data_IF_710795752650
#
_entry.id   IF_710795752650
#
_cell.length_a   1.000
_cell.length_b   1.000
_cell.length_c   1.000
_cell.angle_alpha   90.00
_cell.angle_beta   90.00
_cell.angle_gamma   90.00
#
_symmetry.space_group_name_H-M   'P 1'
#
loop_
_entity.id
_entity.type
_entity.pdbx_description
1 polymer ?
#
# COMPACT_ATOMS: atom_id res chain seq x y z
N UNK A 1 -6.81 3.20 -1.97
CA UNK A 1 -4.99 3.23 -0.99
C UNK A 1 -4.76 1.87 -1.43
N UNK A 2 -4.01 1.74 -2.86
CA UNK A 2 -2.59 0.69 -2.20
C UNK A 2 -1.31 1.33 -1.56
N UNK A 3 -1.21 0.97 -0.27
CA UNK A 3 -0.38 1.45 0.11
C UNK A 3 0.28 -0.27 0.65
N UNK A 4 1.84 -0.02 0.22
CA UNK A 4 2.53 -1.69 0.14
C UNK A 4 2.02 -2.22 1.67
N UNK A 5 2.20 -3.88 1.51
CA UNK A 5 1.99 -4.71 2.32
C UNK A 5 3.24 -4.21 4.02
N UNK A 6 4.23 -3.53 3.85
CA UNK A 6 5.08 -3.22 4.59
C UNK A 6 4.78 -1.79 4.99
N UNK A 7 3.96 -0.39 5.01
CA UNK A 7 3.12 0.12 5.04
C UNK A 7 1.83 -0.21 6.38
N UNK A 8 1.57 -1.06 5.63
CA UNK A 8 0.12 -1.69 6.46
C UNK A 8 0.47 -2.48 7.61
N UNK A 9 1.73 -2.78 7.63
CA UNK A 9 2.22 -3.95 8.62
C UNK A 9 2.44 -3.21 9.90
N UNK A 10 3.44 -1.89 9.20
CA UNK A 10 3.82 -0.80 10.31
C UNK A 10 2.51 -0.19 10.92
N UNK A 11 1.65 0.32 10.60
CA UNK A 11 0.24 0.66 11.11
C UNK A 11 -0.39 -0.16 12.07
N UNK A 12 -0.09 -1.74 12.08
CA UNK A 12 -1.06 -2.46 13.25
C UNK A 12 -0.40 -2.32 14.65
N UNK A 13 -1.07 -2.61 15.15
CA UNK A 13 -0.97 -2.52 17.18
C UNK A 13 -0.40 -4.20 17.36
N UNK A 14 -1.30 -4.69 16.63
CA UNK A 14 -2.28 -6.50 16.84
C UNK A 14 -2.28 -7.32 15.80
N UNK A 15 -1.57 -8.44 15.98
CA UNK A 15 -1.56 -9.33 14.68
C UNK A 15 -2.37 -10.68 15.08
N UNK A 16 -3.42 -10.95 15.56
CA UNK A 16 -4.50 -11.72 16.21
C UNK A 16 -4.08 -12.92 15.44
N UNK A 17 -3.71 -13.38 14.38
CA UNK A 17 -3.82 -14.52 13.68
C UNK A 17 -2.42 -14.94 13.34
N UNK A 18 -1.19 -13.84 13.49
CA UNK A 18 0.04 -14.31 13.66
C UNK A 18 -0.23 -15.15 14.82
N UNK A 19 -0.37 -14.49 16.19
CA UNK A 19 -0.21 -15.08 17.58
C UNK A 19 -0.61 -16.37 17.31
N UNK A 20 -2.06 -16.41 17.09
CA UNK A 20 -2.62 -18.26 16.59
C UNK A 20 -1.68 -18.93 16.39
N UNK A 21 -0.93 -18.84 14.89
CA UNK A 21 -0.09 -19.55 14.11
C UNK A 21 1.15 -19.93 15.01
N UNK A 22 1.28 -19.05 15.72
CA UNK A 22 2.82 -19.00 16.72
C UNK A 22 2.34 -18.80 18.06
N UNK A 23 2.09 -19.34 18.65
CA UNK A 23 1.41 -19.16 20.00
C UNK A 23 3.13 -19.07 21.10
N UNK A 24 3.79 -20.35 20.71
CA UNK A 24 5.33 -20.18 21.29
C UNK A 24 6.63 -19.93 21.36
N UNK A 25 6.55 -18.56 20.50
CA UNK A 25 7.24 -17.66 19.66
C UNK A 25 7.49 -16.81 20.82
N UNK A 26 9.23 -16.67 21.05
CA UNK A 26 9.46 -15.70 21.67
C UNK A 26 9.57 -13.85 21.21
N UNK A 27 8.95 -13.49 21.87
CA UNK A 27 9.01 -11.97 21.74
C UNK A 27 9.84 -11.33 20.83
N UNK A 28 11.57 -11.88 21.11
CA UNK A 28 12.20 -11.37 19.69
C UNK A 28 12.09 -12.07 18.33
N UNK A 29 11.72 -13.35 17.94
CA UNK A 29 11.24 -13.79 16.92
C UNK A 29 9.83 -13.43 16.53
N UNK A 30 9.22 -13.59 16.96
CA UNK A 30 7.69 -12.67 17.06
C UNK A 30 7.47 -11.20 16.27
N UNK A 31 8.39 -10.05 16.93
CA UNK A 31 8.65 -9.35 16.44
C UNK A 31 9.48 -8.84 15.26
N UNK A 32 10.50 -10.38 14.68
CA UNK A 32 11.05 -10.42 13.46
C UNK A 32 10.17 -10.90 12.15
N UNK A 33 9.16 -11.43 12.72
CA UNK A 33 7.84 -11.82 11.62
C UNK A 33 6.46 -10.82 11.76
N UNK A 34 6.78 -9.54 12.31
CA UNK A 34 5.34 -8.53 12.28
C UNK A 34 6.19 -7.58 10.91
N UNK A 35 6.98 -7.66 10.90
CA UNK A 35 7.50 -6.95 9.58
C UNK A 35 7.64 -7.44 8.24
N UNK A 36 7.57 -6.51 7.37
CA UNK A 36 7.24 -7.45 6.05
C UNK A 36 8.75 -8.47 5.44
N UNK A 37 8.56 -9.47 5.53
CA UNK A 37 9.79 -9.98 5.08
C UNK A 37 10.47 -9.81 3.80
N UNK A 38 11.48 -10.17 3.29
CA UNK A 38 12.79 -10.02 2.05
C UNK A 38 12.71 -11.36 1.79
N UNK A 39 12.86 -11.08 0.07
CA UNK A 39 13.18 -12.13 -0.82
C UNK A 39 13.35 -12.34 -2.35
N UNK A 40 14.18 -13.17 -2.62
CA UNK A 40 15.37 -13.38 -3.65
C UNK A 40 14.41 -13.91 -5.00
N UNK A 41 13.11 -12.99 -4.81
CA UNK A 41 12.28 -13.61 -6.42
C UNK A 41 13.38 -14.11 -7.39
N UNK A 42 14.04 -13.58 -8.04
CA UNK A 42 15.01 -13.76 -9.11
C UNK A 42 15.72 -14.55 -9.23
N UNK A 43 16.19 -15.21 -7.90
CA UNK A 43 17.44 -15.95 -7.39
C UNK A 43 16.86 -17.28 -7.76
N UNK A 44 15.56 -17.43 -7.38
CA UNK A 44 14.93 -18.95 -7.62
C UNK A 44 14.55 -18.98 -9.04
N UNK A 45 15.55 -19.61 -9.91
CA UNK A 45 14.92 -20.13 -11.11
C UNK A 45 14.49 -21.26 -11.53
N UNK A 46 14.88 -22.38 -10.53
CA UNK A 46 14.83 -23.58 -10.55
C UNK A 46 14.12 -24.28 -9.14
N UNK A 47 14.32 -25.59 -8.91
CA UNK A 47 14.06 -26.08 -7.56
C UNK A 47 14.82 -26.60 -6.62
N UNK A 48 15.99 -26.85 -7.24
CA UNK A 48 17.62 -27.54 -6.96
C UNK A 48 17.62 -26.25 -5.48
N UNK A 49 17.04 -24.93 -6.18
CA UNK A 49 17.54 -23.47 -5.26
C UNK A 49 16.99 -23.44 -4.04
N UNK A 50 16.12 -24.56 -3.87
CA UNK A 50 15.54 -24.34 -2.51
C UNK A 50 16.26 -25.27 -1.80
N UNK A 51 17.21 -25.82 -2.52
CA UNK A 51 17.99 -26.99 -1.42
C UNK A 51 19.21 -26.15 -0.62
N UNK A 52 19.58 -24.83 -1.36
CA UNK A 52 20.37 -24.39 -0.83
C UNK A 52 20.61 -24.00 0.63
N UNK A 53 21.47 -24.57 1.42
CA UNK A 53 21.66 -24.24 2.73
C UNK A 53 22.33 -22.84 3.19
N UNK A 54 22.58 -22.16 2.04
CA UNK A 54 22.80 -20.98 2.52
C UNK A 54 22.24 -19.79 1.68
N UNK A 55 21.96 -18.65 2.47
CA UNK A 55 21.18 -17.53 2.23
C UNK A 55 21.99 -16.87 1.02
N UNK A 56 21.06 -16.67 -0.08
CA UNK A 56 22.07 -15.67 -1.18
C UNK A 56 22.75 -14.87 -0.67
N UNK A 57 23.67 -14.17 -1.46
CA UNK A 57 24.63 -13.14 -1.65
C UNK A 57 23.40 -11.45 -1.83
N UNK A 58 24.06 -10.46 -0.88
CA UNK A 58 22.82 -9.01 -1.37
C UNK A 58 22.58 -8.95 -2.71
N UNK A 59 23.39 -8.97 -3.57
CA UNK A 59 23.63 -9.09 -4.91
C UNK A 59 21.98 -9.45 -5.71
N UNK A 60 22.00 -11.28 -4.96
CA UNK A 60 20.95 -11.74 -5.85
C UNK A 60 19.59 -11.68 -5.10
N UNK A 61 19.03 -10.54 -4.37
CA UNK A 61 18.13 -9.59 -4.14
C UNK A 61 17.81 -8.79 -4.40
N UNK A 62 18.29 -8.39 -6.00
CA UNK A 62 18.02 -7.53 -6.74
C UNK A 62 16.62 -7.85 -7.85
N UNK A 63 15.66 -6.95 -7.47
CA UNK A 63 14.29 -6.87 -8.26
C UNK A 63 14.32 -6.00 -9.49
N UNK A 64 14.63 -7.73 -10.30
CA UNK A 64 14.05 -6.71 -11.90
C UNK A 64 13.01 -6.09 -12.24
N UNK A 65 11.73 -6.55 -11.68
CA UNK A 65 10.29 -5.53 -11.79
C UNK A 65 10.23 -4.04 -11.36
N UNK A 66 11.09 -3.74 -10.11
CA UNK A 66 10.88 -2.56 -9.23
C UNK A 66 12.57 -1.86 -10.02
N UNK A 67 13.62 -2.46 -10.53
CA UNK A 67 14.93 -1.69 -10.75
C UNK A 67 15.79 -1.49 -9.54
N UNK A 68 15.84 -2.05 -8.39
CA UNK A 68 16.07 -1.72 -7.16
C UNK A 68 16.35 -3.04 -6.29
N UNK A 69 17.54 -2.07 -6.15
CA UNK A 69 18.49 -3.35 -4.72
C UNK A 69 17.60 -3.58 -3.67
N UNK A 70 17.84 -4.11 -2.63
CA UNK A 70 17.54 -4.03 -1.41
C UNK A 70 18.63 -3.03 -0.49
N UNK A 71 18.15 -2.81 0.85
CA UNK A 71 19.08 -1.78 1.76
C UNK A 71 20.06 -2.62 2.65
N UNK A 72 21.06 -2.43 3.51
CA UNK A 72 22.09 -3.37 3.79
C UNK A 72 21.53 -3.83 5.15
N UNK A 73 20.36 -2.90 5.63
CA UNK A 73 19.23 -2.69 7.25
C UNK A 73 18.44 -4.44 6.54
N UNK A 74 17.67 -4.62 5.29
CA UNK A 74 16.96 -5.32 4.91
C UNK A 74 17.89 -6.44 4.86
N UNK A 75 18.83 -6.90 4.05
CA UNK A 75 19.37 -7.60 4.21
C UNK A 75 20.10 -8.73 5.79
N UNK A 76 20.45 -7.83 6.51
CA UNK A 76 20.29 -8.05 8.11
C UNK A 76 19.68 -8.59 8.58
N UNK A 77 18.36 -7.53 8.21
CA UNK A 77 16.89 -8.13 8.41
C UNK A 77 16.51 -10.16 8.33
N UNK A 78 16.89 -10.60 7.41
CA UNK A 78 17.01 -11.73 6.57
C UNK A 78 17.55 -12.65 6.84
N UNK A 79 18.86 -11.94 7.60
CA UNK A 79 20.45 -13.40 8.44
C UNK A 79 19.28 -13.36 9.32
N UNK A 80 18.95 -12.32 9.85
CA UNK A 80 18.22 -12.40 11.75
C UNK A 80 17.19 -13.11 11.66
N UNK A 81 16.80 -13.25 10.67
CA UNK A 81 15.62 -13.98 10.59
C UNK A 81 16.19 -15.60 9.97
N UNK A 82 17.03 -15.83 9.31
CA UNK A 82 17.52 -17.15 9.03
C UNK A 82 18.08 -17.82 10.00
N UNK A 83 18.78 -16.75 11.33
CA UNK A 83 19.71 -17.19 12.03
C UNK A 83 18.51 -17.51 13.46
N UNK A 84 17.47 -16.78 13.54
CA UNK A 84 16.63 -16.78 14.42
C UNK A 84 15.38 -18.18 14.32
N UNK A 85 15.67 -18.49 13.37
CA UNK A 85 14.43 -20.10 13.15
C UNK A 85 15.41 -20.83 12.70
N UNK A 86 16.60 -20.61 12.88
CA UNK A 86 17.40 -22.25 12.86
C UNK A 86 17.42 -22.81 11.31
N UNK A 87 17.15 -21.95 10.70
CA UNK A 87 16.65 -22.35 8.82
C UNK A 87 17.60 -23.30 8.12
N UNK A 88 17.41 -24.72 7.65
CA UNK A 88 18.63 -25.17 6.79
C UNK A 88 18.62 -24.93 5.19
N UNK A 89 17.56 -24.35 4.84
CA UNK A 89 17.70 -24.16 3.24
C UNK A 89 17.03 -23.21 3.00
N UNK A 90 16.75 -23.08 1.56
CA UNK A 90 16.23 -21.95 1.13
C UNK A 90 14.69 -22.32 1.10
N UNK A 91 14.85 -23.42 0.93
CA UNK A 91 12.95 -23.93 0.59
C UNK A 91 12.50 -23.24 2.28
N UNK A 92 12.72 -23.92 3.61
CA UNK A 92 12.20 -23.66 4.57
C UNK A 92 11.87 -22.45 4.76
N UNK A 93 12.84 -21.27 4.19
CA UNK A 93 13.07 -19.81 4.02
C UNK A 93 12.00 -19.18 3.66
N UNK A 94 11.37 -20.07 2.31
CA UNK A 94 10.27 -19.61 1.76
C UNK A 94 9.17 -20.05 2.09
N UNK A 95 8.88 -20.96 2.88
CA UNK A 95 7.78 -21.41 3.74
C UNK A 95 7.04 -20.34 5.12
N UNK A 96 7.85 -20.44 5.40
CA UNK A 96 8.25 -19.58 6.50
C UNK A 96 7.70 -17.77 5.57
N UNK A 97 8.75 -17.25 4.90
CA UNK A 97 8.41 -15.99 3.92
C UNK A 97 6.63 -16.26 3.56
N UNK A 98 5.90 -17.24 2.98
CA UNK A 98 5.14 -17.09 2.19
C UNK A 98 3.94 -17.74 3.40
N UNK A 99 4.09 -18.09 4.79
CA UNK A 99 3.41 -17.82 5.43
C UNK A 99 2.90 -17.03 6.52
N UNK A 100 4.13 -15.98 6.62
CA UNK A 100 4.56 -14.65 7.36
C UNK A 100 3.81 -13.35 6.31
N UNK A 101 3.75 -13.69 5.02
CA UNK A 101 2.83 -13.03 3.85
C UNK A 101 1.95 -12.98 3.94
N UNK A 102 1.18 -13.91 4.29
CA UNK A 102 -0.27 -14.08 4.40
C UNK A 102 -0.91 -13.82 5.32
N UNK A 103 -0.28 -14.24 6.57
CA UNK A 103 -0.47 -13.63 7.42
C UNK A 103 -0.95 -12.43 8.06
N UNK A 104 0.27 -11.97 7.84
CA UNK A 104 0.27 -10.28 7.60
C UNK A 104 -0.79 -9.38 6.82
N UNK A 105 -1.23 -10.00 5.40
CA UNK A 105 -2.21 -9.77 4.89
C UNK A 105 -3.52 -10.33 5.20
N UNK A 106 -3.27 -10.87 6.38
CA UNK A 106 -5.02 -11.27 6.90
C UNK A 106 -5.14 -10.71 8.04
N UNK A 107 -4.17 -10.19 9.29
CA UNK A 107 -4.02 -9.22 10.07
C UNK A 107 -4.18 -7.83 9.14
N UNK A 108 -3.58 -7.46 8.82
CA UNK A 108 -3.51 -5.97 8.00
C UNK A 108 -4.88 -6.27 7.50
N UNK A 109 -5.71 -6.38 6.80
CA UNK A 109 -7.06 -6.93 6.22
C UNK A 109 -7.99 -7.18 7.10
N UNK A 110 -8.53 -6.75 8.01
CA UNK A 110 -9.60 -6.96 8.72
C UNK A 110 -10.85 -7.65 8.23
N UNK A 111 -10.47 -8.71 7.48
CA UNK A 111 -11.45 -9.45 7.05
C UNK A 111 -12.67 -9.61 7.80
N UNK A 112 -12.92 -9.90 8.92
CA UNK A 112 -13.94 -9.51 9.98
C UNK A 112 -14.63 -8.50 10.01
N UNK A 113 -14.36 -6.78 9.89
CA UNK A 113 -14.98 -6.18 9.46
C UNK A 113 -15.80 -5.81 7.99
N UNK A 114 -14.87 -6.39 7.23
CA UNK A 114 -15.04 -6.39 5.46
C UNK A 114 -16.53 -7.37 5.38
N UNK A 115 -17.33 -7.09 4.82
CA UNK A 115 -18.49 -7.86 4.51
C UNK A 115 -17.92 -8.80 3.47
N UNK A 116 -17.80 -10.09 3.65
CA UNK A 116 -16.85 -11.15 3.15
C UNK A 116 -17.40 -11.54 1.11
N UNK A 117 -18.21 -10.93 1.02
CA UNK A 117 -19.36 -10.75 -0.31
C UNK A 117 -18.81 -10.10 -1.37
N UNK A 118 -17.77 -8.94 -1.02
CA UNK A 118 -17.52 -8.33 -2.48
C UNK A 118 -16.52 -8.35 -2.89
N UNK A 119 -15.86 -8.20 -3.89
CA UNK A 119 -14.39 -8.81 -4.07
C UNK A 119 -13.44 -7.33 -4.73
N UNK A 120 -14.63 -6.15 -4.36
CA UNK A 120 -13.54 -4.70 -4.40
C UNK A 120 -14.45 -3.53 -3.51
N UNK A 121 -13.51 -3.17 -2.78
CA UNK A 121 -14.34 -1.92 -2.47
C UNK A 121 -15.31 -0.60 -2.73
N UNK A 122 -14.94 -0.91 -4.53
CA UNK A 122 -16.15 0.31 -4.61
C UNK A 122 -17.38 -0.51 -4.74
N UNK A 123 -17.55 -1.68 -5.15
CA UNK A 123 -18.80 -2.24 -5.42
C UNK A 123 -19.25 -2.56 -4.35
N UNK A 124 -18.71 -2.69 -3.16
CA UNK A 124 -19.26 -2.59 -1.51
C UNK A 124 -19.72 -1.35 -1.30
N UNK A 125 -18.95 -0.57 -1.94
CA UNK A 125 -19.18 1.28 -1.51
C UNK A 125 -20.73 1.68 -2.64
N UNK A 126 -20.63 0.71 -3.43
CA UNK A 126 -21.65 1.05 -4.24
C UNK A 126 -23.22 0.15 -4.14
N UNK A 127 -23.07 -0.70 -3.63
CA UNK A 127 -23.77 -1.94 -3.07
C UNK A 127 -24.59 -0.40 -1.35
N UNK A 128 -23.78 0.07 -0.65
CA UNK A 128 -24.04 0.61 0.49
C UNK A 128 -24.53 1.84 -0.16
N UNK A 129 -24.08 2.46 -1.05
CA UNK A 129 -25.21 3.70 -1.95
C UNK A 129 -26.48 3.30 -2.22
N UNK A 130 -26.55 2.37 -2.74
CA UNK A 130 -27.92 1.68 -3.07
C UNK A 130 -29.14 1.33 -1.44
N UNK A 131 -28.16 0.94 -0.89
CA UNK A 131 -28.85 0.57 0.28
C UNK A 131 -29.32 1.98 1.34
N UNK A 132 -28.54 2.83 1.02
CA UNK A 132 -28.68 3.68 1.71
C UNK A 132 -29.91 5.11 0.84
N UNK A 133 -30.05 4.80 -0.16
CA UNK A 133 -30.68 5.74 -1.65
C UNK A 133 -32.21 4.97 -1.47
N UNK A 134 -31.92 3.93 -1.35
CA UNK A 134 -32.73 2.84 -1.71
C UNK A 134 -33.67 3.03 -3.08
N UNK A 135 -32.97 3.74 -4.16
CA UNK A 135 -32.61 4.12 -5.56
C UNK A 135 -32.63 2.68 -6.19
N UNK A 136 -33.46 2.71 -7.43
CA UNK A 136 -33.17 1.31 -8.13
C UNK A 136 -32.78 1.84 -9.71
N UNK A 137 -31.32 1.58 -9.81
CA UNK A 137 -30.83 1.97 -11.02
C UNK A 137 -31.07 0.60 -12.51
N UNK A 138 -31.63 1.07 -13.57
CA UNK A 138 -31.82 0.42 -14.39
C UNK A 138 -30.32 0.03 -15.16
N UNK A 139 -30.36 -0.91 -15.89
CA UNK A 139 -29.01 -0.97 -16.84
C UNK A 139 -28.69 -0.79 -18.27
N UNK A 140 -28.04 0.21 -18.41
CA UNK A 140 -27.51 0.96 -19.64
C UNK A 140 -27.78 -0.38 -20.81
N UNK A 141 -28.64 -0.60 -22.07
CA UNK A 141 -28.56 -1.76 -22.91
C UNK A 141 -28.45 -1.06 -24.07
N UNK A 142 -28.02 0.14 -24.36
CA UNK A 142 -27.55 0.82 -25.59
C UNK A 142 -26.59 1.33 -25.38
N UNK A 143 -25.71 1.11 -26.81
CA UNK A 143 -24.38 1.46 -27.02
C UNK A 143 -24.87 3.39 -27.10
N UNK A 144 -25.50 3.70 -27.79
CA UNK A 144 -25.54 5.38 -27.70
C UNK A 144 -25.47 6.03 -26.37
N UNK A 145 -26.34 5.37 -25.50
CA UNK A 145 -26.70 5.67 -24.05
C UNK A 145 -25.07 5.61 -23.37
N UNK A 146 -24.75 4.75 -23.57
CA UNK A 146 -23.14 4.72 -22.34
C UNK A 146 -22.53 5.62 -23.13
N UNK A 147 -22.07 5.61 -24.69
CA UNK A 147 -21.51 6.47 -25.13
C UNK A 147 -21.56 8.16 -24.65
N UNK A 148 -23.00 8.14 -24.42
CA UNK A 148 -23.14 9.61 -24.47
C UNK A 148 -22.76 10.13 -22.87
N UNK A 149 -23.46 8.88 -21.69
CA UNK A 149 -22.88 8.74 -20.27
C UNK A 149 -20.82 9.08 -20.14
N UNK A 150 -20.42 8.46 -20.80
CA UNK A 150 -18.71 8.28 -20.80
C UNK A 150 -18.26 9.35 -21.46
N UNK A 151 -19.04 10.50 -22.79
CA UNK A 151 -18.47 11.64 -22.63
C UNK A 151 -18.56 12.52 -22.27
N UNK A 152 -19.72 12.52 -21.20
CA UNK A 152 -19.85 13.71 -20.20
C UNK A 152 -19.20 13.24 -18.52
N UNK A 153 -18.37 12.15 -18.94
CA UNK A 153 -17.28 12.15 -17.39
C UNK A 153 -16.01 13.14 -17.84
N UNK A 154 -15.81 13.49 -16.65
CA UNK A 154 -14.73 14.42 -16.21
C UNK A 154 -14.03 14.15 -15.22
N UNK A 155 -12.59 13.97 -15.18
CA UNK A 155 -11.91 14.00 -14.04
C UNK A 155 -11.97 15.72 -13.32
N UNK A 156 -11.44 15.14 -12.10
CA UNK A 156 -10.87 16.25 -11.47
C UNK A 156 -9.86 17.88 -12.13
N UNK A 157 -10.06 19.19 -11.86
CA UNK A 157 -9.29 20.22 -12.72
C UNK A 157 -8.19 20.17 -12.41
N UNK A 158 -7.08 20.05 -13.15
CA UNK A 158 -5.18 19.84 -13.02
C UNK A 158 -5.58 21.22 -14.30
N UNK A 159 -4.86 21.96 -13.03
CA UNK A 159 -3.89 23.37 -14.48
C UNK A 159 -3.15 23.76 -13.77
N UNK A 160 -2.08 24.00 -14.86
CA UNK A 160 -1.41 25.02 -13.85
C UNK A 160 -1.69 26.87 -14.69
N UNK A 161 -1.84 27.09 -13.88
CA UNK A 161 -2.56 29.07 -14.84
C UNK A 161 -1.35 29.92 -15.08
N UNK A 162 -0.51 29.80 -15.00
CA UNK A 162 0.67 30.76 -15.68
C UNK A 162 1.77 30.89 -14.91
N UNK A 163 2.61 29.91 -14.09
CA UNK A 163 4.32 30.17 -13.79
C UNK A 163 4.05 28.57 -13.43
N UNK A 164 5.46 28.02 -14.29
CA UNK A 164 5.83 26.77 -14.28
C UNK A 164 6.46 26.29 -12.98
N UNK A 165 7.45 27.45 -12.30
CA UNK A 165 7.97 27.28 -10.87
C UNK A 165 7.83 28.55 -10.27
N UNK A 166 8.02 28.58 -8.80
CA UNK A 166 7.40 29.55 -8.25
C UNK A 166 7.97 29.13 -6.98
N UNK A 167 9.29 29.95 -6.87
CA UNK A 167 10.02 30.40 -5.67
C UNK A 167 9.49 31.18 -4.51
N UNK A 168 9.42 30.40 -3.24
CA UNK A 168 9.29 31.34 -1.97
C UNK A 168 10.60 31.92 -1.85
N UNK A 169 10.48 33.51 -1.71
CA UNK A 169 11.56 34.00 -0.98
C UNK A 169 11.04 35.06 0.23
N UNK A 170 11.31 33.90 1.15
CA UNK A 170 10.52 34.57 2.84
C UNK A 170 12.05 34.54 3.72
N UNK A 171 11.54 35.55 4.87
CA UNK A 171 12.27 35.39 6.21
C UNK A 171 12.55 34.42 6.89
N UNK A 172 11.31 33.49 7.13
CA UNK A 172 11.64 32.14 7.52
C UNK A 172 12.03 31.10 6.83
N UNK A 173 12.51 31.20 5.78
CA UNK A 173 13.29 30.46 5.21
C UNK A 173 15.01 30.69 4.98
N UNK A 174 15.21 29.33 5.34
CA UNK A 174 16.98 29.25 5.35
C UNK A 174 17.45 29.95 4.33
N UNK A 175 17.39 29.70 2.79
CA UNK A 175 17.80 30.29 1.77
C UNK A 175 17.00 31.24 1.42
N UNK A 176 16.62 32.15 2.59
CA UNK A 176 16.35 33.73 1.95
C UNK A 176 17.74 34.35 1.42
N UNK A 177 17.52 35.53 0.20
CA UNK A 177 17.78 36.27 -0.08
C UNK A 177 17.89 38.19 -0.32
N UNK A 178 18.25 38.62 0.93
CA UNK A 178 17.97 39.91 1.05
C UNK A 178 17.80 41.11 -0.25
N UNK A 179 18.50 40.50 -1.16
CA UNK A 179 18.55 41.60 -2.28
C UNK A 179 17.42 40.98 -3.38
N UNK A 180 16.52 39.86 -2.91
CA UNK A 180 15.17 39.65 -4.03
C UNK A 180 14.34 40.19 -3.39
N UNK A 181 12.95 40.67 -3.89
CA UNK A 181 11.53 40.59 -3.75
C UNK A 181 11.17 39.62 -2.33
N UNK A 182 10.58 39.98 -1.51
CA UNK A 182 10.11 38.73 -0.59
C UNK A 182 8.59 38.31 -1.10
N UNK A 183 8.74 37.06 -1.06
CA UNK A 183 7.39 36.19 -1.91
C UNK A 183 7.08 35.33 -0.93
N UNK A 184 5.89 35.21 -0.71
CA UNK A 184 5.07 34.14 -0.05
C UNK A 184 4.59 32.86 -1.00
N UNK A 185 4.48 32.02 -0.91
CA UNK A 185 3.66 30.95 -1.68
C UNK A 185 2.63 30.39 -0.81
N UNK A 186 1.19 30.73 -1.43
CA UNK A 186 -0.14 29.91 -0.45
C UNK A 186 -0.24 29.00 -1.02
N UNK A 187 -0.21 27.43 0.00
CA UNK A 187 -1.04 26.16 -0.95
C UNK A 187 -2.83 26.46 -0.13
N UNK A 188 -3.34 26.75 -1.22
CA UNK A 188 -4.64 27.32 -0.54
C UNK A 188 -5.74 25.56 -0.87
N UNK A 189 -5.74 24.99 0.00
CA UNK A 189 -6.78 24.28 0.81
C UNK A 189 -6.59 22.48 -0.11
N UNK A 190 -6.56 21.68 1.03
CA UNK A 190 -6.23 20.18 0.47
C UNK A 190 -8.19 20.05 1.74
N UNK A 191 -8.77 19.37 0.47
CA UNK A 191 -10.77 19.86 0.57
C UNK A 191 -10.26 18.22 1.29
N UNK A 192 -11.03 17.83 2.39
CA UNK A 192 -10.91 16.65 3.31
C UNK A 192 -12.27 15.90 3.03
N UNK A 193 -12.61 15.09 1.94
CA UNK A 193 -13.11 14.37 1.94
C UNK A 193 -14.27 15.66 0.55
N UNK A 194 -13.56 15.81 -0.56
CA UNK A 194 -13.74 16.69 -1.79
C UNK A 194 -15.25 16.27 -2.43
N UNK A 195 -15.07 14.89 -2.99
CA UNK A 195 -16.25 14.03 -3.45
C UNK A 195 -17.41 14.09 -2.67
N UNK A 196 -17.21 13.57 -1.48
CA UNK A 196 -18.59 13.20 -0.71
C UNK A 196 -18.81 14.26 -0.15
N UNK A 197 -18.40 15.44 0.43
CA UNK A 197 -19.32 16.81 0.68
C UNK A 197 -19.91 17.01 -0.51
N UNK A 198 -19.35 17.15 -1.64
CA UNK A 198 -20.51 17.64 -3.38
C UNK A 198 -21.69 16.93 -3.19
N UNK A 199 -21.27 15.53 -3.03
CA UNK A 199 -22.61 14.53 -3.21
C UNK A 199 -23.51 14.82 -1.92
N UNK A 200 -23.16 14.92 -0.57
CA UNK A 200 -24.11 15.33 0.54
C UNK A 200 -24.66 16.85 0.51
N UNK A 201 -24.04 17.25 0.08
CA UNK A 201 -24.80 19.30 -0.44
C UNK A 201 -26.10 19.01 -1.18
N UNK A 202 -26.03 18.19 -2.03
CA UNK A 202 -27.30 17.92 -3.21
C UNK A 202 -28.33 17.12 -2.71
N UNK A 203 -28.22 16.14 -1.42
CA UNK A 203 -29.21 15.43 -0.60
C UNK A 203 -30.27 16.00 0.28
N UNK A 204 -29.97 17.41 -0.01
CA UNK A 204 -30.69 17.91 1.36
C UNK A 204 -32.07 18.71 0.49
N UNK A 205 -32.37 18.76 -0.60
CA UNK A 205 -33.88 18.76 -1.31
C UNK A 205 -34.47 18.01 -0.98
#
# INVERSE_FOLDING_TARGET
>A
MNSSLDTLASSLTEFPNLKVQFPDLDKYKFNLLTRKGIFCYDYIDNMEKFDATVLPPIDRFYNKLTDSSISDEDYQHAKNVWAAFNIKNLGEYTDLYMKTDILLLVDSHDLQSRPPHYYTLPGYTWDCMLFKTRQTLELLTDIDMLMFVERGIRGGLSQVCAKRKSVANNKYMPDYNPNEPSKYLIIIIIINGLYSNKINNNTKT
#
